data_IF_427706366067
#
_entry.id   IF_427706366067
#
_cell.length_a   1.000
_cell.length_b   1.000
_cell.length_c   1.000
_cell.angle_alpha   90.00
_cell.angle_beta   90.00
_cell.angle_gamma   90.00
#
_symmetry.space_group_name_H-M   'P 1'
#
loop_
_entity.id
_entity.type
_entity.pdbx_description
1 polymer ?
#
# COMPACT_ATOMS: atom_id res chain seq x y z
N UNK A 1 -18.14 1.52 -9.48
CA UNK A 1 -16.59 1.76 -8.58
C UNK A 1 -16.71 1.25 -7.06
N UNK A 2 -16.61 -0.14 -6.45
CA UNK A 2 -17.13 -0.58 -5.75
C UNK A 2 -15.73 0.12 -4.47
N UNK A 3 -15.84 1.17 -4.06
CA UNK A 3 -15.06 1.96 -3.46
C UNK A 3 -15.29 0.79 -1.68
N UNK A 4 -14.47 0.19 -1.20
CA UNK A 4 -14.55 -0.18 -0.21
C UNK A 4 -14.44 0.72 1.39
N UNK A 5 -15.09 0.59 2.21
CA UNK A 5 -15.90 1.36 3.17
C UNK A 5 -15.13 1.79 3.90
N UNK A 6 -14.38 3.28 3.82
CA UNK A 6 -13.75 3.95 4.51
C UNK A 6 -13.87 4.51 6.15
N UNK A 7 -15.38 4.24 6.26
CA UNK A 7 -16.07 4.91 7.50
C UNK A 7 -15.41 3.97 8.70
N UNK A 8 -14.76 3.07 8.63
CA UNK A 8 -14.12 2.37 9.64
C UNK A 8 -12.43 1.91 9.70
N UNK A 9 -11.63 3.03 9.69
CA UNK A 9 -10.03 2.89 9.74
C UNK A 9 -9.88 3.51 11.16
N UNK A 10 -8.21 2.90 11.21
CA UNK A 10 -7.78 3.57 12.09
C UNK A 10 -6.24 4.12 10.96
N UNK A 11 -5.97 4.76 11.56
CA UNK A 11 -5.18 5.95 10.92
C UNK A 11 -3.89 6.04 11.81
N UNK A 12 -3.02 6.19 11.60
CA UNK A 12 -1.35 6.44 12.35
C UNK A 12 -0.25 7.13 11.99
N UNK A 13 -0.06 8.28 12.16
CA UNK A 13 1.55 8.33 11.69
C UNK A 13 2.60 7.88 12.44
N UNK A 14 3.29 7.55 11.91
CA UNK A 14 4.49 6.78 12.98
C UNK A 14 5.76 7.15 12.16
N UNK A 15 6.60 7.34 13.15
CA UNK A 15 8.04 7.67 12.63
C UNK A 15 8.69 6.52 11.95
N UNK A 16 9.50 6.41 11.05
CA UNK A 16 9.95 5.46 10.15
C UNK A 16 11.20 5.29 11.25
N UNK A 17 11.95 5.93 11.65
CA UNK A 17 13.53 5.08 12.39
C UNK A 17 12.96 4.42 13.63
N UNK A 18 12.30 4.77 14.56
CA UNK A 18 11.49 4.37 15.77
C UNK A 18 10.48 3.64 15.47
N UNK A 19 9.59 3.71 14.61
CA UNK A 19 8.43 3.03 14.33
C UNK A 19 6.99 3.34 15.40
N UNK A 20 8.02 4.36 16.66
CA UNK A 20 6.90 4.66 17.40
C UNK A 20 5.43 5.57 16.85
N UNK A 21 3.90 5.42 17.38
CA UNK A 21 3.22 6.57 17.01
C UNK A 21 3.27 8.07 17.49
N UNK A 22 3.06 8.63 16.45
CA UNK A 22 3.66 10.28 16.26
C UNK A 22 1.96 10.93 16.73
N UNK A 23 1.22 10.39 16.16
CA UNK A 23 -0.73 10.58 15.89
C UNK A 23 -1.34 10.17 15.52
N UNK A 24 -2.44 9.73 16.19
CA UNK A 24 -3.67 8.85 15.47
C UNK A 24 -4.44 10.26 15.21
N UNK A 25 -4.88 9.77 13.58
CA UNK A 25 -5.91 10.68 13.13
C UNK A 25 -7.13 10.08 12.92
N UNK A 26 -7.69 11.26 12.84
CA UNK A 26 -9.24 11.00 12.50
C UNK A 26 -9.28 10.50 11.01
N UNK A 27 -10.84 9.99 10.44
CA UNK A 27 -11.09 9.29 9.46
C UNK A 27 -10.40 10.74 8.11
N UNK A 28 -11.26 11.47 8.54
CA UNK A 28 -11.11 12.99 7.61
C UNK A 28 -9.65 13.15 7.41
N UNK A 29 -9.03 12.77 7.97
CA UNK A 29 -7.32 12.53 7.57
C UNK A 29 -7.05 12.16 6.22
N UNK A 30 -7.90 11.49 5.74
CA UNK A 30 -7.77 10.95 4.07
C UNK A 30 -8.25 11.50 3.24
N UNK A 31 -8.72 12.70 3.71
CA UNK A 31 -8.87 13.86 3.00
C UNK A 31 -7.76 15.14 2.74
N UNK A 32 -6.39 14.80 3.50
CA UNK A 32 -5.00 15.43 3.21
C UNK A 32 -4.47 15.15 1.61
N UNK A 33 -3.82 16.16 1.40
CA UNK A 33 -3.20 15.84 0.38
C UNK A 33 -1.97 14.91 0.20
N UNK A 34 -1.95 13.95 -0.45
CA UNK A 34 -0.82 12.77 -0.69
C UNK A 34 0.89 13.42 -0.14
N UNK A 35 0.61 14.34 -0.51
CA UNK A 35 2.17 15.44 -0.65
C UNK A 35 2.51 15.57 1.18
N UNK A 36 1.72 15.28 1.95
CA UNK A 36 2.21 15.07 3.19
C UNK A 36 2.61 14.15 3.38
N UNK A 37 3.28 12.70 2.55
CA UNK A 37 4.08 12.12 3.15
C UNK A 37 5.66 12.36 2.40
N UNK A 38 5.61 13.53 1.36
CA UNK A 38 6.93 14.32 0.84
C UNK A 38 7.09 15.21 1.67
N UNK A 39 6.25 15.70 2.56
CA UNK A 39 6.39 16.91 3.92
C UNK A 39 7.25 16.62 4.95
N UNK A 40 6.41 15.27 5.19
CA UNK A 40 7.43 14.63 6.58
C UNK A 40 7.48 13.12 5.84
N UNK A 41 9.12 13.37 5.48
CA UNK A 41 9.41 12.24 4.96
C UNK A 41 10.35 11.20 6.39
N UNK A 42 10.25 11.94 7.05
CA UNK A 42 10.74 10.77 8.16
C UNK A 42 9.69 9.61 9.07
N UNK A 43 8.48 10.29 7.76
CA UNK A 43 7.11 8.98 8.28
C UNK A 43 6.47 8.16 7.39
N UNK A 44 5.59 7.56 8.20
CA UNK A 44 4.86 6.84 7.49
C UNK A 44 3.43 6.98 7.99
N UNK A 45 2.58 6.64 7.41
CA UNK A 45 1.17 6.86 7.22
C UNK A 45 0.36 5.43 7.93
N UNK A 46 0.33 4.56 8.97
CA UNK A 46 -0.22 3.00 8.87
C UNK A 46 -1.45 3.48 8.53
N UNK A 47 -2.19 2.00 8.26
CA UNK A 47 -3.63 1.97 8.25
C UNK A 47 -4.43 1.28 8.16
N UNK A 48 -5.17 0.48 9.05
CA UNK A 48 -5.86 -0.84 9.28
C UNK A 48 -7.67 -0.09 8.67
N UNK A 49 -7.95 -1.50 8.04
CA UNK A 49 -9.30 -1.42 8.06
C UNK A 49 -9.52 -2.75 7.95
N UNK A 50 -10.79 -3.40 8.32
CA UNK A 50 -11.69 -4.61 8.36
C UNK A 50 -11.73 -4.68 7.21
N UNK A 51 -12.06 -3.63 5.88
CA UNK A 51 -12.25 -4.14 4.84
C UNK A 51 -10.75 -4.87 3.85
N UNK A 52 -9.49 -4.81 4.74
CA UNK A 52 -8.47 -5.41 4.00
C UNK A 52 -8.42 -6.74 4.26
N UNK A 53 -9.26 -7.38 5.38
CA UNK A 53 -9.72 -8.76 5.53
C UNK A 53 -9.60 -9.43 3.94
N UNK A 54 -10.74 -8.98 3.18
CA UNK A 54 -11.24 -9.26 2.10
C UNK A 54 -10.01 -9.47 0.60
N UNK A 55 -8.83 -8.82 0.78
CA UNK A 55 -8.21 -8.38 0.13
C UNK A 55 -6.62 -9.11 0.80
N UNK A 56 -7.03 -9.69 1.69
CA UNK A 56 -5.83 -10.71 3.10
C UNK A 56 -4.66 -10.11 2.81
N UNK A 57 -4.96 -8.51 3.29
CA UNK A 57 -3.74 -7.55 4.04
C UNK A 57 -3.96 -6.96 5.47
N UNK A 58 -3.71 -6.85 6.17
CA UNK A 58 -4.03 -6.46 7.76
C UNK A 58 -3.95 -4.98 8.07
N UNK A 59 -2.89 -4.45 7.17
CA UNK A 59 -2.76 -3.14 7.20
C UNK A 59 -1.61 -2.44 5.76
N UNK A 60 -1.79 -1.21 5.39
CA UNK A 60 -1.01 -0.90 4.41
C UNK A 60 -0.99 0.72 5.18
N UNK A 61 0.82 0.75 4.81
CA UNK A 61 1.43 1.66 4.91
C UNK A 61 1.59 2.67 3.99
N UNK A 62 1.87 3.81 4.21
CA UNK A 62 2.07 5.04 3.06
C UNK A 62 3.10 6.00 3.01
N UNK A 63 4.15 6.35 2.54
CA UNK A 63 5.01 6.54 2.76
C UNK A 63 6.04 7.22 1.10
N UNK A 64 6.99 8.22 1.38
CA UNK A 64 8.03 8.20 0.46
C UNK A 64 9.20 7.73 0.78
N UNK A 65 9.83 6.81 -0.11
CA UNK A 65 10.91 5.38 0.17
C UNK A 65 12.09 6.62 -0.08
N UNK A 66 12.98 6.51 0.78
CA UNK A 66 14.31 6.85 0.92
C UNK A 66 15.25 6.77 -0.09
N UNK A 67 14.90 5.88 -0.99
CA UNK A 67 16.02 5.47 -1.89
C UNK A 67 16.18 5.76 -3.56
N UNK A 68 14.54 6.27 -3.17
CA UNK A 68 13.74 6.06 -4.95
C UNK A 68 13.00 7.39 -4.77
N UNK A 69 12.76 7.54 -3.99
CA UNK A 69 12.09 9.12 -3.47
C UNK A 69 10.82 8.83 -4.41
N UNK A 70 10.04 7.77 -4.43
CA UNK A 70 8.82 7.45 -4.98
C UNK A 70 7.74 7.39 -4.06
N UNK A 71 6.47 7.78 -3.79
CA UNK A 71 5.26 7.43 -2.85
C UNK A 71 5.02 5.96 -3.04
N UNK A 72 5.26 5.23 -2.24
CA UNK A 72 4.96 3.88 -1.95
C UNK A 72 3.91 3.29 -1.11
N UNK A 73 3.31 1.99 -0.90
CA UNK A 73 2.29 1.62 -0.18
C UNK A 73 3.50 0.54 -0.30
N UNK A 74 3.37 0.15 1.13
CA UNK A 74 4.08 -1.01 2.36
C UNK A 74 2.88 -1.91 2.92
N UNK A 75 2.91 -3.46 2.29
CA UNK A 75 2.09 -4.27 3.03
C UNK A 75 2.11 -5.45 3.69
N UNK A 76 1.64 -6.49 4.25
CA UNK A 76 1.72 -7.87 3.79
C UNK A 76 0.45 -8.65 3.99
N UNK A 77 0.75 -9.71 2.47
CA UNK A 77 -0.08 -10.05 2.23
C UNK A 77 -0.06 -11.83 2.09
N UNK A 78 -1.42 -12.09 2.94
CA UNK A 78 -1.33 -13.24 3.15
C UNK A 78 -1.91 -14.06 2.37
N UNK A 79 -0.77 -14.66 1.60
CA UNK A 79 -1.03 -15.63 0.39
C UNK A 79 0.55 -16.68 0.32
N UNK A 80 -0.06 -17.96 0.27
CA UNK A 80 0.87 -19.54 -0.04
C UNK A 80 2.01 -18.91 -0.67
N UNK A 81 3.58 -19.22 -1.23
CA UNK A 81 4.38 -19.34 -1.76
C UNK A 81 4.22 -19.75 -2.80
N UNK A 82 3.27 -20.39 -3.14
CA UNK A 82 3.21 -21.11 -4.71
C UNK A 82 2.78 -19.93 -5.57
N UNK A 83 2.36 -19.11 -5.52
CA UNK A 83 1.93 -17.87 -6.32
C UNK A 83 2.42 -17.05 -6.36
N UNK A 84 4.29 -17.23 -6.06
CA UNK A 84 5.09 -16.13 -6.87
C UNK A 84 5.38 -15.71 -7.66
N UNK A 85 4.97 -16.69 -8.67
CA UNK A 85 5.10 -16.44 -10.31
C UNK A 85 3.62 -15.72 -11.14
N UNK A 86 2.98 -15.90 -10.11
CA UNK A 86 1.61 -15.14 -10.55
C UNK A 86 1.68 -13.78 -9.72
N UNK A 87 2.38 -13.26 -8.37
CA UNK A 87 2.20 -12.22 -8.00
C UNK A 87 2.94 -11.36 -8.60
N UNK A 88 4.65 -12.07 -9.07
CA UNK A 88 5.63 -10.97 -9.52
C UNK A 88 5.27 -10.95 -11.17
N UNK A 89 4.32 -11.78 -11.62
CA UNK A 89 3.72 -11.36 -13.12
C UNK A 89 3.27 -10.22 -12.93
N UNK A 90 1.99 -10.47 -12.26
CA UNK A 90 1.12 -9.47 -12.04
C UNK A 90 1.33 -7.82 -11.71
N UNK A 91 2.50 -7.85 -11.00
CA UNK A 91 3.21 -6.58 -10.68
C UNK A 91 3.73 -5.91 -11.77
N UNK A 92 4.56 -7.06 -12.41
CA UNK A 92 5.37 -6.65 -13.90
C UNK A 92 4.24 -6.17 -14.97
N UNK A 93 2.96 -6.44 -15.12
CA UNK A 93 2.19 -6.44 -15.87
C UNK A 93 1.65 -4.83 -15.80
N UNK A 94 1.38 -4.60 -14.80
CA UNK A 94 0.25 -3.60 -13.89
C UNK A 94 1.27 -2.69 -13.76
N UNK A 95 2.55 -2.57 -13.53
CA UNK A 95 3.36 -1.43 -12.83
C UNK A 95 3.94 -0.59 -14.32
N UNK A 96 3.93 0.18 -14.19
CA UNK A 96 4.66 1.39 -15.98
C UNK A 96 5.99 1.17 -15.04
N UNK A 97 6.33 1.69 -16.42
CA UNK A 97 8.17 2.47 -16.79
C UNK A 97 8.79 1.05 -16.91
N UNK A 98 10.65 1.33 -16.86
CA UNK A 98 11.34 0.04 -17.44
C UNK A 98 11.67 -0.20 -16.18
N UNK A 99 11.83 0.26 -14.87
CA UNK A 99 12.25 0.37 -13.76
C UNK A 99 11.31 0.64 -12.76
N UNK A 100 10.17 -0.35 -12.79
CA UNK A 100 9.20 -0.71 -11.51
C UNK A 100 9.28 -0.54 -9.96
N UNK A 101 10.57 -0.83 -9.84
CA UNK A 101 11.22 -0.56 -8.55
C UNK A 101 10.70 -1.58 -7.28
N UNK A 102 9.76 -2.37 -7.34
CA UNK A 102 8.53 -2.48 -6.13
C UNK A 102 9.84 -3.91 -6.21
N UNK A 103 9.53 -4.39 -4.69
CA UNK A 103 9.59 -5.39 -3.99
C UNK A 103 8.98 -6.27 -3.57
N UNK A 104 8.73 -7.89 -3.80
CA UNK A 104 7.72 -8.92 -3.66
C UNK A 104 8.83 -9.78 -2.50
N UNK A 105 8.89 -10.01 -1.54
CA UNK A 105 9.59 -10.78 -0.84
C UNK A 105 8.76 -12.20 0.13
N UNK A 106 8.89 -13.30 -0.15
CA UNK A 106 8.14 -14.44 0.96
C UNK A 106 8.53 -14.38 2.40
N UNK A 107 7.60 -13.81 3.37
CA UNK A 107 8.19 -14.27 4.78
C UNK A 107 7.83 -15.62 4.95
N UNK A 108 9.02 -17.05 5.19
CA UNK A 108 8.81 -17.96 5.30
C UNK A 108 8.30 -18.44 6.74
N UNK A 109 8.84 -17.57 8.03
CA UNK A 109 8.14 -18.28 8.98
C UNK A 109 6.85 -17.53 9.16
N UNK A 110 6.41 -16.77 8.82
CA UNK A 110 5.04 -15.79 9.14
C UNK A 110 3.81 -16.24 8.08
N UNK A 111 4.24 -16.54 6.67
CA UNK A 111 3.38 -17.31 6.00
C UNK A 111 3.05 -16.25 5.05
N UNK A 112 3.46 -15.23 5.01
CA UNK A 112 3.16 -13.62 4.38
C UNK A 112 4.16 -13.42 3.15
N UNK A 113 3.68 -12.36 2.00
CA UNK A 113 4.63 -12.01 1.31
C UNK A 113 4.47 -9.93 1.59
N UNK A 114 5.67 -9.64 1.85
CA UNK A 114 6.25 -8.45 2.45
C UNK A 114 6.57 -7.33 0.56
N UNK A 115 6.01 -6.95 0.40
CA UNK A 115 5.67 -5.93 -0.42
C UNK A 115 5.79 -4.65 -0.53
N UNK A 116 6.79 -3.79 -1.27
CA UNK A 116 6.59 -2.17 -1.36
C UNK A 116 6.49 -1.86 -2.87
N UNK A 117 5.26 -1.61 -3.17
CA UNK A 117 4.75 -0.94 -4.12
C UNK A 117 4.93 0.76 -4.50
N UNK A 118 5.76 1.57 -5.54
CA UNK A 118 5.97 2.37 -5.69
C UNK A 118 4.50 2.58 -6.77
N UNK A 119 3.75 3.65 -6.14
CA UNK A 119 2.50 4.12 -6.57
C UNK A 119 2.66 5.21 -7.89
N UNK A 120 3.98 5.61 -8.00
CA UNK A 120 4.26 6.38 -9.03
C UNK A 120 3.81 5.70 -10.44
N UNK A 121 3.97 4.65 -10.16
CA UNK A 121 4.31 3.73 -11.72
C UNK A 121 2.76 3.13 -11.63
N UNK A 122 1.23 3.20 -10.76
CA UNK A 122 0.50 2.65 -11.01
C UNK A 122 -0.53 3.51 -11.94
N UNK A 123 -1.55 2.55 -13.17
CA UNK A 123 -1.68 3.40 -13.74
C UNK A 123 -3.09 4.16 -12.87
N UNK A 124 -3.33 5.51 -13.07
CA UNK A 124 -4.25 6.37 -12.38
C UNK A 124 -3.90 7.69 -11.04
N UNK A 125 -2.47 7.19 -10.69
CA UNK A 125 -1.81 7.51 -9.78
C UNK A 125 -1.56 8.96 -10.22
N UNK A 126 -1.36 10.59 -9.28
CA UNK A 126 -0.96 11.39 -9.09
C UNK A 126 -1.01 11.94 -7.42
N UNK A 127 0.15 13.31 -8.01
CA UNK A 127 1.30 14.23 -6.65
C UNK A 127 -0.18 14.17 -6.11
N UNK A 128 -1.20 15.23 -6.56
CA UNK A 128 -2.28 15.69 -6.37
C UNK A 128 -3.33 15.17 -5.77
N UNK A 129 -3.13 13.97 -5.83
CA UNK A 129 -4.25 12.91 -4.90
C UNK A 129 -4.13 13.23 -3.59
N UNK A 130 -5.12 12.55 -2.95
CA UNK A 130 -5.52 12.66 -1.54
C UNK A 130 -4.84 11.45 -0.98
N UNK A 131 -4.74 11.21 0.58
CA UNK A 131 -4.49 9.76 1.13
C UNK A 131 -5.40 8.75 0.74
N UNK A 132 -7.14 9.29 0.55
CA UNK A 132 -7.87 8.28 0.74
C UNK A 132 -7.77 7.50 -0.71
N UNK A 133 -7.67 8.62 -1.60
CA UNK A 133 -7.44 8.39 -3.02
C UNK A 133 -6.60 7.16 -3.60
N UNK A 134 -5.16 7.42 -2.69
CA UNK A 134 -3.70 7.00 -2.80
C UNK A 134 -4.12 5.42 -2.40
N UNK A 135 -4.58 5.37 -1.16
CA UNK A 135 -5.15 3.82 -0.26
C UNK A 135 -6.42 3.24 -1.40
N UNK A 136 -7.10 3.81 -2.04
CA UNK A 136 -7.90 3.34 -2.66
C UNK A 136 -7.75 2.90 -4.20
N UNK A 137 -6.63 3.47 -4.75
CA UNK A 137 -5.46 3.05 -5.68
C UNK A 137 -4.70 1.72 -5.34
N UNK A 138 -4.50 1.78 -4.63
CA UNK A 138 -3.47 0.72 -3.26
C UNK A 138 -4.34 -0.64 -3.66
N UNK A 139 -5.66 -0.56 -2.82
CA UNK A 139 -6.64 -1.30 -2.39
C UNK A 139 -7.27 -1.98 -3.59
N UNK A 140 -7.42 -1.51 -4.97
CA UNK A 140 -8.17 -1.66 -6.13
C UNK A 140 -7.20 -2.80 -7.04
N UNK A 141 -5.59 -2.53 -6.88
CA UNK A 141 -4.25 -3.24 -7.34
C UNK A 141 -4.00 -4.46 -6.57
N UNK A 142 -4.41 -4.61 -5.52
CA UNK A 142 -4.29 -5.55 -4.41
C UNK A 142 -5.59 -6.46 -4.64
N UNK A 143 -7.25 -5.84 -4.71
CA UNK A 143 -7.97 -6.95 -5.05
C UNK A 143 -7.89 -7.76 -6.10
N UNK A 144 -7.56 -7.02 -7.22
CA UNK A 144 -7.40 -7.70 -8.76
C UNK A 144 -6.46 -8.59 -8.69
N UNK A 145 -4.98 -8.38 -8.10
CA UNK A 145 -4.00 -9.33 -7.79
C UNK A 145 -4.90 -10.62 -7.08
N UNK A 146 -5.10 -10.11 -5.86
CA UNK A 146 -5.63 -11.76 -5.18
C UNK A 146 -7.66 -12.01 -5.98
N UNK A 147 -8.04 -11.72 -6.39
CA UNK A 147 -8.68 -11.60 -7.54
C UNK A 147 -8.49 -12.93 -8.88
N UNK A 148 -7.23 -12.54 -9.52
CA UNK A 148 -6.41 -13.30 -9.98
C UNK A 148 -5.78 -14.42 -10.06
N UNK A 149 -5.47 -14.44 -8.67
CA UNK A 149 -4.89 -15.55 -8.58
C UNK A 149 -5.95 -16.51 -7.65
N UNK A 150 -7.08 -16.36 -6.97
CA UNK A 150 -8.36 -17.10 -7.13
C UNK A 150 -8.90 -18.10 -7.61
N UNK A 151 -8.94 -17.51 -9.36
CA UNK A 151 -9.51 -18.01 -10.63
C UNK A 151 -8.96 -19.32 -10.96
#
# INVERSE_FOLDING_TARGET
MVGFNLSEVTIERCDKETEDIISKEETSFLNTSLKHVKQNQNEFIYIESPAFDEIKVDAISLELDDVFQTYTALFGLAMQKKYTAAIKNYLNDNLKGENKYFSASFSGDEGMWDLNIPLDYIQGFSEDMTIGEALSLTYQLIETLVNEIKQ
#
